data_IF_086000849483
#
_entry.id   IF_086000849483
#
_cell.length_a   1.000
_cell.length_b   1.000
_cell.length_c   1.000
_cell.angle_alpha   90.00
_cell.angle_beta   90.00
_cell.angle_gamma   90.00
#
_symmetry.space_group_name_H-M   'P 1'
#
loop_
_entity.id
_entity.type
_entity.pdbx_description
1 polymer ?
#
# COMPACT_ATOMS: atom_id res chain seq x y z
N UNK A 1 3.83 -11.72 6.15
CA UNK A 1 4.37 -10.50 5.89
C UNK A 1 6.18 -11.00 6.04
N UNK A 2 6.92 -10.14 5.04
CA UNK A 2 8.03 -10.44 4.69
C UNK A 2 9.35 -9.28 5.42
N UNK A 3 10.15 -9.75 6.00
CA UNK A 3 11.44 -8.39 6.38
C UNK A 3 12.10 -8.08 4.67
N UNK A 4 12.05 -6.73 4.72
CA UNK A 4 13.34 -6.40 3.30
C UNK A 4 13.86 -5.37 3.61
N UNK A 5 15.01 -4.98 3.15
CA UNK A 5 15.64 -3.40 3.32
C UNK A 5 15.12 -2.50 2.70
N UNK A 6 15.11 -1.65 3.39
CA UNK A 6 14.10 -0.32 3.19
C UNK A 6 14.71 0.80 3.62
N UNK A 7 14.64 1.87 2.87
CA UNK A 7 15.50 3.10 3.32
C UNK A 7 14.13 4.11 3.99
N UNK A 8 14.29 4.88 5.26
CA UNK A 8 13.92 5.12 6.07
C UNK A 8 13.79 6.97 5.77
N UNK A 9 12.91 7.76 6.79
CA UNK A 9 13.27 9.37 6.00
C UNK A 9 14.67 9.75 6.45
N UNK A 10 15.00 9.31 7.70
CA UNK A 10 16.91 9.45 7.75
C UNK A 10 17.70 8.72 6.97
N UNK A 11 17.29 8.56 5.42
CA UNK A 11 17.96 7.96 4.59
C UNK A 11 18.93 6.72 4.87
N UNK A 12 18.81 5.89 6.19
CA UNK A 12 19.30 4.70 6.51
C UNK A 12 18.64 3.70 5.90
N UNK A 13 19.43 2.53 5.85
CA UNK A 13 18.82 0.84 5.21
C UNK A 13 19.21 0.60 6.81
N UNK A 14 17.35 0.01 6.59
CA UNK A 14 16.77 -0.42 7.79
C UNK A 14 16.30 -1.98 7.32
N UNK A 15 15.58 -2.80 8.17
CA UNK A 15 15.00 -3.93 8.15
C UNK A 15 13.49 -3.83 8.26
N UNK A 16 12.52 -3.66 6.87
CA UNK A 16 11.42 -3.26 7.11
C UNK A 16 10.24 -4.43 6.65
N UNK A 17 8.98 -4.68 7.60
CA UNK A 17 7.88 -5.12 7.22
C UNK A 17 7.37 -4.31 5.45
N UNK A 18 7.19 -5.68 4.37
CA UNK A 18 6.53 -5.62 3.31
C UNK A 18 5.15 -6.41 3.07
N UNK A 19 4.19 -5.67 2.94
CA UNK A 19 3.29 -6.40 2.35
C UNK A 19 2.88 -6.60 0.91
N UNK A 20 2.68 -7.42 0.26
CA UNK A 20 1.96 -7.42 -1.24
C UNK A 20 0.74 -7.71 -1.07
N UNK A 21 -0.25 -6.93 -1.81
CA UNK A 21 -1.72 -6.60 -2.54
C UNK A 21 -1.55 -6.71 -3.91
N UNK A 22 -2.67 -7.90 -4.12
CA UNK A 22 -2.77 -8.33 -5.50
C UNK A 22 -4.53 -7.98 -5.46
N UNK A 23 -4.91 -6.70 -6.32
CA UNK A 23 -6.57 -6.71 -6.29
C UNK A 23 -6.97 -6.96 -7.85
N UNK A 24 -7.90 -7.75 -8.23
CA UNK A 24 -8.94 -8.28 -9.45
C UNK A 24 -9.68 -7.34 -9.43
N UNK A 25 -10.17 -6.51 -10.90
CA UNK A 25 -11.09 -5.72 -11.36
C UNK A 25 -12.23 -5.81 -12.16
N UNK A 26 -13.50 -5.97 -12.29
CA UNK A 26 -14.34 -5.82 -13.24
C UNK A 26 -14.00 -4.92 -14.57
N UNK A 27 -13.07 -5.11 -15.57
CA UNK A 27 -12.52 -4.29 -15.92
C UNK A 27 -13.20 -3.65 -17.09
N UNK A 28 -14.35 -4.41 -17.21
CA UNK A 28 -16.22 -3.46 -17.46
C UNK A 28 -16.81 -2.13 -17.23
N UNK A 29 -16.33 -2.34 -15.38
CA UNK A 29 -16.70 -1.21 -14.53
C UNK A 29 -15.88 -0.53 -14.12
N UNK A 30 -14.18 -1.34 -13.79
CA UNK A 30 -13.09 -0.28 -13.56
C UNK A 30 -12.35 -0.27 -14.22
N UNK A 31 -11.31 0.93 -14.49
CA UNK A 31 -10.12 0.96 -15.06
C UNK A 31 -9.03 0.90 -14.75
N UNK A 32 -7.77 0.73 -14.97
CA UNK A 32 -6.81 0.53 -14.30
C UNK A 32 -6.24 2.14 -13.20
N UNK A 33 -6.65 2.98 -14.01
CA UNK A 33 -6.69 4.58 -12.89
C UNK A 33 -7.21 4.29 -11.61
N UNK A 34 -8.58 4.49 -11.79
CA UNK A 34 -8.96 4.12 -10.91
C UNK A 34 -8.74 2.60 -9.55
N UNK A 35 -8.58 2.42 -10.63
CA UNK A 35 -8.06 0.87 -9.43
C UNK A 35 -6.70 1.12 -8.82
N UNK A 36 -5.71 1.74 -9.48
CA UNK A 36 -4.45 1.98 -8.94
C UNK A 36 -4.98 3.10 -7.74
N UNK A 37 -5.62 4.07 -8.22
CA UNK A 37 -6.12 4.87 -7.28
C UNK A 37 -6.75 4.47 -5.60
N UNK A 38 -7.36 3.41 -5.93
CA UNK A 38 -7.98 2.80 -4.74
C UNK A 38 -6.91 1.90 -4.30
N UNK A 39 -5.90 1.29 -4.78
CA UNK A 39 -4.75 0.61 -4.10
C UNK A 39 -3.90 1.54 -3.47
N UNK A 40 -3.55 2.66 -3.97
CA UNK A 40 -2.88 3.60 -3.09
C UNK A 40 -3.52 4.48 -1.81
N UNK A 41 -5.04 4.54 -1.69
CA UNK A 41 -5.50 4.72 -0.66
C UNK A 41 -5.91 3.91 0.46
N UNK A 42 -6.05 2.89 -0.17
CA UNK A 42 -5.77 1.12 0.58
C UNK A 42 -4.48 1.39 1.60
N UNK A 43 -3.51 1.65 0.87
CA UNK A 43 -2.06 1.46 1.07
C UNK A 43 -1.83 2.32 2.14
N UNK A 44 -2.55 3.53 1.70
CA UNK A 44 -2.61 4.85 2.88
C UNK A 44 -2.90 4.60 4.64
N UNK A 45 -4.08 3.63 4.30
CA UNK A 45 -4.89 3.09 5.81
C UNK A 45 -4.02 2.27 6.36
N UNK A 46 -3.57 1.58 5.17
CA UNK A 46 -2.58 0.15 6.19
C UNK A 46 -1.35 0.85 6.55
N UNK A 47 -0.67 1.86 6.38
CA UNK A 47 0.16 2.27 6.55
C UNK A 47 0.49 3.08 7.93
N UNK A 48 -1.23 3.94 7.63
CA UNK A 48 -1.57 4.74 9.04
C UNK A 48 -2.84 4.41 10.01
N UNK A 49 -3.08 2.96 10.28
CA UNK A 49 -4.18 2.76 11.11
C UNK A 49 -5.29 3.27 11.92
N UNK A 50 -4.69 4.83 12.45
CA UNK A 50 -5.29 5.85 13.12
C UNK A 50 -6.93 6.53 12.37
N UNK A 51 -6.08 6.53 11.04
CA UNK A 51 -7.25 6.85 9.48
C UNK A 51 -8.55 6.12 9.72
N UNK A 52 -8.55 4.91 10.10
CA UNK A 52 -9.71 4.09 10.32
C UNK A 52 -10.47 4.31 11.37
N UNK A 53 -9.74 5.13 12.18
CA UNK A 53 -10.64 5.38 13.55
C UNK A 53 -11.43 6.56 13.91
N UNK A 54 -11.50 7.17 12.67
CA UNK A 54 -12.12 8.89 12.52
C UNK A 54 -13.81 8.37 12.09
#
# INVERSE_FOLDING_TARGET
MRKKSVIDDCDSIVVGDRLEIGMSCDHRGIDGALGAEYVKELRRLLENPALLLV
#
